data_IF_370485890341
#
_entry.id   IF_370485890341
#
_cell.length_a   1.000
_cell.length_b   1.000
_cell.length_c   1.000
_cell.angle_alpha   90.00
_cell.angle_beta   90.00
_cell.angle_gamma   90.00
#
_symmetry.space_group_name_H-M   'P 1'
#
loop_
_entity.id
_entity.type
_entity.pdbx_description
1 polymer ?
#
# COMPACT_ATOMS: atom_id res chain seq x y z
N UNK A 1 50.90 65.13 66.01
CA UNK A 1 51.41 63.63 66.01
C UNK A 1 50.34 62.31 66.25
N UNK A 2 50.53 61.86 66.98
CA UNK A 2 49.38 61.19 67.58
C UNK A 2 47.80 60.86 66.54
N UNK A 3 47.39 61.71 66.65
CA UNK A 3 45.88 61.88 65.39
C UNK A 3 46.45 61.55 63.91
N UNK A 4 47.47 61.79 63.56
CA UNK A 4 47.85 62.05 61.95
C UNK A 4 48.27 60.60 61.94
N UNK A 5 48.99 60.14 62.80
CA UNK A 5 48.82 58.53 62.58
C UNK A 5 47.97 57.90 62.74
N UNK A 6 46.73 57.91 63.65
CA UNK A 6 45.75 57.30 63.02
C UNK A 6 45.02 57.19 62.51
N UNK A 7 44.96 58.69 62.02
CA UNK A 7 44.33 59.01 60.65
C UNK A 7 44.95 58.52 59.52
N UNK A 8 46.26 58.31 59.08
CA UNK A 8 46.76 57.32 58.10
C UNK A 8 46.42 55.88 58.15
N UNK A 9 46.68 55.26 59.71
CA UNK A 9 46.05 53.91 59.57
C UNK A 9 45.29 53.59 59.15
N UNK A 10 44.09 54.33 59.65
CA UNK A 10 42.72 53.79 59.39
C UNK A 10 42.46 54.07 57.91
N UNK A 11 43.01 55.27 56.96
CA UNK A 11 43.05 55.44 55.94
C UNK A 11 44.19 54.04 55.29
N UNK A 12 45.01 53.78 55.56
CA UNK A 12 45.40 52.55 55.03
C UNK A 12 44.75 51.51 54.90
N UNK A 13 44.01 51.13 55.95
CA UNK A 13 43.42 50.22 56.19
C UNK A 13 42.22 49.94 55.27
N UNK A 14 41.33 51.05 55.06
CA UNK A 14 40.39 51.25 53.85
C UNK A 14 40.78 51.10 53.16
N UNK A 15 42.28 51.51 52.70
CA UNK A 15 42.20 51.35 51.28
C UNK A 15 42.61 50.04 50.80
N UNK A 16 43.43 48.61 51.79
CA UNK A 16 43.30 47.95 52.00
C UNK A 16 42.30 47.07 52.10
N UNK A 17 40.98 47.28 52.28
CA UNK A 17 40.19 46.89 52.11
C UNK A 17 39.36 47.16 51.06
N UNK A 18 39.26 48.46 50.32
CA UNK A 18 38.72 48.46 48.66
C UNK A 18 39.33 47.54 47.76
N UNK A 19 40.70 47.45 48.18
CA UNK A 19 41.64 46.69 46.95
C UNK A 19 41.10 45.70 47.30
N UNK A 20 40.64 44.59 48.15
CA UNK A 20 40.45 43.39 48.43
C UNK A 20 39.27 43.03 47.74
N UNK A 21 38.36 44.41 48.08
CA UNK A 21 36.72 43.71 47.71
C UNK A 21 36.99 44.01 45.78
N UNK A 22 37.77 44.54 44.98
CA UNK A 22 38.04 45.23 43.58
C UNK A 22 38.37 43.81 43.15
N UNK A 23 39.18 43.61 44.20
CA UNK A 23 40.03 42.09 43.29
C UNK A 23 38.88 41.04 43.58
N UNK A 24 37.89 40.71 44.48
CA UNK A 24 37.32 40.30 44.85
C UNK A 24 36.04 39.92 43.50
N UNK A 25 35.69 41.48 43.06
CA UNK A 25 34.69 41.67 42.72
C UNK A 25 35.06 41.19 41.07
N UNK A 26 36.32 41.45 40.24
CA UNK A 26 37.55 41.11 39.39
C UNK A 26 37.38 39.19 39.09
N UNK A 27 37.30 38.59 40.59
CA UNK A 27 37.21 37.24 40.24
C UNK A 27 35.97 36.31 40.34
N UNK A 28 35.00 37.40 40.61
CA UNK A 28 33.48 36.39 40.51
C UNK A 28 32.66 36.74 39.60
N UNK A 29 33.04 38.28 39.20
CA UNK A 29 31.80 38.60 38.06
C UNK A 29 32.07 37.98 36.81
N UNK A 30 30.75 37.94 36.00
CA UNK A 30 30.81 38.37 34.66
C UNK A 30 31.63 38.85 33.97
N UNK A 31 32.75 39.28 33.29
CA UNK A 31 33.31 39.99 32.51
C UNK A 31 33.28 39.95 31.33
N UNK A 32 33.27 41.53 30.92
CA UNK A 32 34.02 41.06 29.10
C UNK A 32 35.18 41.05 28.78
N UNK A 33 35.36 40.36 27.96
CA UNK A 33 36.70 39.54 26.96
C UNK A 33 36.75 39.99 25.74
N UNK A 34 37.59 40.89 25.60
CA UNK A 34 37.73 41.45 24.19
C UNK A 34 38.70 40.07 23.18
N UNK A 35 38.96 39.38 23.86
CA UNK A 35 39.80 38.20 23.16
C UNK A 35 38.76 37.52 22.66
N UNK A 36 37.16 37.10 23.13
CA UNK A 36 36.11 36.00 23.05
C UNK A 36 35.42 36.42 22.04
N UNK A 37 34.80 35.69 21.25
CA UNK A 37 34.61 35.80 19.50
C UNK A 37 34.70 36.98 18.93
N UNK A 38 36.46 35.95 18.07
CA UNK A 38 36.78 36.45 17.31
C UNK A 38 37.73 37.85 17.46
N UNK A 39 37.18 38.03 18.92
CA UNK A 39 38.46 39.42 18.74
C UNK A 39 37.09 40.72 19.04
N UNK A 40 36.04 40.14 19.19
CA UNK A 40 34.82 41.28 19.00
C UNK A 40 34.58 41.47 20.44
N UNK A 41 34.70 40.55 21.35
CA UNK A 41 34.43 40.53 22.81
C UNK A 41 33.25 40.18 22.94
N UNK A 42 33.57 39.00 24.30
CA UNK A 42 32.16 39.06 24.88
C UNK A 42 32.26 38.62 26.56
N UNK A 43 30.75 38.49 27.02
CA UNK A 43 30.94 38.31 28.71
C UNK A 43 31.56 36.61 28.97
N UNK A 44 32.48 36.65 29.32
CA UNK A 44 33.24 35.33 29.60
C UNK A 44 32.57 34.69 30.73
N UNK A 45 32.08 33.46 30.96
CA UNK A 45 31.32 32.44 31.86
C UNK A 45 32.14 31.98 32.80
N UNK A 46 33.77 31.70 32.37
CA UNK A 46 35.09 31.34 33.02
C UNK A 46 34.93 31.61 34.34
N UNK A 47 35.23 30.53 35.22
CA UNK A 47 35.66 30.80 37.03
C UNK A 47 36.67 29.80 37.30
N UNK A 48 38.05 30.16 38.01
CA UNK A 48 39.19 29.70 37.88
C UNK A 48 39.55 28.77 36.34
N UNK A 49 39.59 29.40 35.44
CA UNK A 49 39.80 28.90 34.15
C UNK A 49 38.86 27.50 33.40
N UNK A 50 38.02 27.35 34.11
CA UNK A 50 37.26 26.54 33.47
C UNK A 50 35.25 27.23 33.38
N UNK A 51 35.03 26.82 32.17
CA UNK A 51 33.27 27.42 31.76
C UNK A 51 32.54 27.06 32.92
N UNK A 52 31.64 27.59 33.33
CA UNK A 52 31.03 27.45 34.62
C UNK A 52 29.12 27.29 33.94
N UNK A 53 28.38 27.20 34.32
CA UNK A 53 26.62 27.16 34.26
C UNK A 53 26.46 28.70 35.01
N UNK A 54 25.40 29.11 33.94
CA UNK A 54 24.56 30.24 34.36
C UNK A 54 23.28 29.76 34.06
N UNK A 55 23.13 30.12 35.53
CA UNK A 55 21.39 29.49 36.46
C UNK A 55 20.59 30.75 37.09
N UNK A 56 19.19 30.38 37.22
CA UNK A 56 18.55 31.37 37.54
C UNK A 56 18.15 32.52 36.82
N UNK A 57 18.38 31.50 35.20
CA UNK A 57 17.96 32.22 33.98
C UNK A 57 16.02 32.45 34.01
N UNK A 58 15.34 33.24 33.50
CA UNK A 58 14.56 32.88 33.05
C UNK A 58 13.89 32.64 31.54
N UNK A 59 13.06 31.70 31.25
CA UNK A 59 12.68 31.07 29.43
C UNK A 59 12.91 32.29 28.79
N UNK A 60 13.40 32.54 28.03
CA UNK A 60 13.65 33.58 26.90
C UNK A 60 12.33 33.34 26.35
N UNK A 61 11.67 34.66 25.81
CA UNK A 61 10.62 34.86 24.65
C UNK A 61 10.98 33.95 23.52
N UNK A 62 10.33 32.98 22.83
CA UNK A 62 10.29 31.88 22.11
C UNK A 62 9.60 32.81 20.50
N UNK A 63 10.27 33.87 20.08
CA UNK A 63 9.72 34.83 19.03
C UNK A 63 10.82 35.05 18.14
N UNK A 64 10.42 35.27 16.73
CA UNK A 64 11.66 35.78 15.58
C UNK A 64 12.34 37.27 16.34
N UNK A 65 13.68 37.32 16.80
CA UNK A 65 14.50 38.35 16.53
C UNK A 65 14.67 38.62 18.14
N UNK A 66 14.11 37.61 19.47
CA UNK A 66 14.97 37.66 20.27
C UNK A 66 16.12 37.51 20.70
N UNK A 67 16.63 38.07 21.62
CA UNK A 67 17.56 38.03 22.19
C UNK A 67 17.79 37.67 23.47
N UNK A 68 16.74 37.22 24.12
CA UNK A 68 16.58 36.03 25.20
C UNK A 68 17.51 34.87 25.13
N UNK A 69 18.19 34.42 26.72
CA UNK A 69 18.70 33.16 26.35
C UNK A 69 17.48 32.40 26.43
N UNK A 70 18.08 31.29 25.71
CA UNK A 70 16.97 30.13 25.85
C UNK A 70 17.85 29.11 26.93
N UNK A 71 17.04 28.34 27.83
CA UNK A 71 17.00 27.29 28.76
C UNK A 71 16.99 25.78 28.42
N UNK A 72 17.30 25.16 29.41
CA UNK A 72 17.80 23.99 29.07
C UNK A 72 16.20 23.37 29.05
N UNK A 73 15.03 23.98 29.84
CA UNK A 73 13.75 23.66 29.88
C UNK A 73 12.88 24.17 28.39
N UNK A 74 13.64 25.35 27.94
CA UNK A 74 12.90 25.44 26.45
C UNK A 74 13.38 24.32 25.75
N UNK A 75 14.79 23.71 25.32
CA UNK A 75 15.60 22.76 24.49
C UNK A 75 14.70 21.62 24.90
N UNK A 76 14.47 21.10 26.69
CA UNK A 76 13.63 19.73 26.05
C UNK A 76 12.74 19.91 26.04
N UNK A 77 11.71 21.42 26.11
CA UNK A 77 10.54 20.58 25.72
C UNK A 77 10.66 20.59 24.14
N UNK A 78 11.48 20.96 23.27
CA UNK A 78 11.69 21.13 21.92
C UNK A 78 12.26 19.35 21.68
N UNK A 79 13.00 19.08 22.55
CA UNK A 79 13.36 17.75 22.48
C UNK A 79 12.54 16.42 22.59
N UNK A 80 12.00 16.79 23.58
CA UNK A 80 9.98 15.81 24.13
C UNK A 80 9.36 16.16 22.72
N UNK A 81 9.22 17.01 22.27
CA UNK A 81 8.14 16.80 20.96
C UNK A 81 8.92 16.45 19.99
N UNK A 82 10.05 16.23 19.56
CA UNK A 82 10.69 15.47 18.69
C UNK A 82 11.02 14.25 18.89
N UNK A 83 11.51 13.86 19.94
CA UNK A 83 10.79 12.40 20.23
C UNK A 83 9.30 11.80 20.03
N UNK A 84 7.94 12.71 20.30
CA UNK A 84 7.06 12.21 20.11
C UNK A 84 6.91 12.36 18.56
N UNK A 85 7.04 13.15 17.59
CA UNK A 85 7.41 13.24 16.52
C UNK A 85 7.57 12.05 15.57
N UNK A 86 9.13 11.50 15.96
CA UNK A 86 9.74 10.38 15.69
C UNK A 86 9.06 9.21 16.25
N UNK A 87 8.37 8.93 17.45
CA UNK A 87 7.07 7.99 17.57
C UNK A 87 6.12 7.93 16.18
N UNK A 88 5.48 8.78 15.91
CA UNK A 88 4.49 8.99 15.60
C UNK A 88 4.84 8.96 14.02
N UNK A 89 5.99 9.14 13.62
CA UNK A 89 6.42 8.50 12.31
C UNK A 89 6.76 7.43 12.35
N UNK A 90 7.29 6.89 13.59
CA UNK A 90 7.46 5.07 13.18
C UNK A 90 6.13 4.26 13.29
N UNK A 91 5.32 4.79 14.10
CA UNK A 91 4.03 4.51 13.92
C UNK A 91 3.27 4.10 12.51
N UNK A 92 2.99 5.39 11.83
CA UNK A 92 2.43 5.69 11.24
C UNK A 92 2.95 4.62 9.62
N UNK A 93 4.80 4.64 9.65
CA UNK A 93 5.37 3.85 8.94
C UNK A 93 5.32 2.64 9.06
N UNK A 94 4.95 1.58 10.11
CA UNK A 94 4.48 0.54 10.58
C UNK A 94 3.31 0.20 9.88
N UNK A 95 2.05 1.32 10.16
CA UNK A 95 1.08 1.13 10.05
C UNK A 95 1.05 0.65 8.23
N UNK A 96 1.76 1.35 7.56
CA UNK A 96 1.05 1.79 5.76
C UNK A 96 2.72 0.25 5.42
N UNK A 97 3.60 -0.08 6.35
CA UNK A 97 3.93 -1.22 5.87
C UNK A 97 2.93 -2.84 6.10
N UNK A 98 2.56 -2.58 7.04
CA UNK A 98 1.40 -3.84 7.41
C UNK A 98 0.41 -3.88 6.27
N UNK A 99 -0.05 -2.39 5.75
CA UNK A 99 -1.22 -2.33 4.82
C UNK A 99 -0.75 -2.83 3.07
N UNK A 100 0.67 -2.73 3.34
CA UNK A 100 1.20 -3.23 2.25
C UNK A 100 1.29 -4.46 2.03
N UNK A 101 1.76 -4.97 3.14
CA UNK A 101 2.38 -6.69 3.31
C UNK A 101 0.42 -7.26 3.15
N UNK A 102 -0.27 -6.81 4.05
CA UNK A 102 -2.40 -7.24 3.83
C UNK A 102 -2.45 -6.94 2.45
N UNK A 103 -2.18 -6.09 1.36
CA UNK A 103 -2.28 -6.13 -0.10
C UNK A 103 -1.80 -7.30 -0.96
N UNK A 104 -0.65 -7.74 -0.43
CA UNK A 104 0.86 -8.08 -0.85
C UNK A 104 0.34 -9.46 -1.07
N UNK A 105 -0.18 -9.96 0.02
CA UNK A 105 -0.23 -11.55 1.10
C UNK A 105 -1.09 -11.74 0.52
N UNK A 106 -2.71 -11.45 0.63
CA UNK A 106 -4.08 -12.04 1.06
C UNK A 106 -4.89 -11.42 -0.31
N UNK A 107 -4.83 -10.34 -0.56
CA UNK A 107 -5.43 -10.11 -2.16
C UNK A 107 -5.36 -10.46 -2.73
N UNK A 108 -3.75 -10.74 -3.38
CA UNK A 108 -3.36 -10.87 -4.39
C UNK A 108 -3.50 -12.55 -4.74
N UNK A 109 -3.16 -12.91 -3.44
CA UNK A 109 -3.35 -14.72 -3.43
C UNK A 109 -4.81 -15.03 -3.35
N UNK A 110 -5.33 -14.18 -2.87
CA UNK A 110 -7.05 -14.48 -3.30
C UNK A 110 -7.72 -14.47 -4.54
N UNK A 111 -6.75 -13.30 -5.06
CA UNK A 111 -7.48 -12.91 -6.79
C UNK A 111 -6.85 -13.99 -7.68
N UNK A 112 -5.42 -14.82 -7.72
CA UNK A 112 -4.52 -15.93 -8.15
C UNK A 112 -5.39 -17.03 -7.85
N UNK A 113 -5.78 -17.11 -6.73
CA UNK A 113 -7.19 -18.34 -6.68
C UNK A 113 -8.19 -18.10 -7.33
N UNK A 114 -9.01 -17.00 -7.35
CA UNK A 114 -9.77 -16.92 -8.19
C UNK A 114 -9.76 -17.01 -9.91
N UNK A 115 -8.75 -16.68 -9.64
CA UNK A 115 -8.28 -16.50 -11.30
C UNK A 115 -8.26 -18.44 -12.05
N UNK A 116 -7.50 -18.69 -11.41
CA UNK A 116 -6.92 -20.40 -11.36
C UNK A 116 -8.45 -21.37 -11.57
N UNK A 117 -9.10 -20.83 -10.48
CA UNK A 117 -10.92 -21.16 -10.86
C UNK A 117 -11.71 -21.19 -11.80
N UNK A 118 -11.25 -19.47 -11.95
CA UNK A 118 -12.16 -19.48 -13.13
C UNK A 118 -11.67 -20.10 -14.35
N UNK A 119 -10.15 -20.54 -14.81
CA UNK A 119 -9.93 -21.21 -15.61
C UNK A 119 -10.06 -22.59 -15.66
N UNK A 120 -9.97 -22.93 -14.70
CA UNK A 120 -10.19 -24.82 -14.53
C UNK A 120 -12.11 -25.23 -15.71
N UNK A 121 -12.60 -24.02 -14.47
CA UNK A 121 -14.12 -24.16 -15.32
C UNK A 121 -14.58 -23.62 -16.87
N UNK A 122 -13.54 -22.77 -17.22
CA UNK A 122 -13.65 -22.31 -18.10
C UNK A 122 -13.13 -24.14 -19.14
N UNK A 123 -12.33 -24.59 -19.07
CA UNK A 123 -11.29 -25.36 -19.41
C UNK A 123 -12.26 -26.94 -19.32
N UNK A 124 -13.08 -26.79 -17.86
CA UNK A 124 -14.25 -27.77 -18.01
C UNK A 124 -15.55 -27.69 -19.13
N UNK A 125 -15.76 -26.42 -19.00
CA UNK A 125 -17.11 -26.03 -20.23
C UNK A 125 -16.50 -26.09 -21.56
N UNK A 126 -14.94 -25.72 -21.70
CA UNK A 126 -14.83 -26.56 -23.09
C UNK A 126 -14.75 -27.74 -23.74
N UNK A 127 -14.45 -28.59 -22.93
CA UNK A 127 -14.58 -30.08 -22.68
C UNK A 127 -15.92 -30.47 -23.16
N UNK A 128 -16.29 -30.13 -22.42
CA UNK A 128 -18.00 -30.64 -21.98
C UNK A 128 -19.06 -29.90 -23.58
N UNK A 129 -18.64 -28.83 -23.78
CA UNK A 129 -18.86 -28.49 -25.50
C UNK A 129 -18.68 -29.32 -26.47
N UNK A 130 -17.31 -29.88 -26.17
CA UNK A 130 -16.67 -30.30 -27.70
C UNK A 130 -17.12 -31.83 -27.27
N UNK A 131 -17.54 -32.34 -26.26
CA UNK A 131 -18.17 -33.88 -26.28
C UNK A 131 -19.71 -33.72 -26.60
N UNK A 132 -20.14 -32.76 -26.47
CA UNK A 132 -21.56 -32.66 -26.75
C UNK A 132 -22.05 -32.18 -27.98
N UNK A 133 -20.96 -30.98 -28.43
CA UNK A 133 -21.02 -31.21 -30.65
C UNK A 133 -20.22 -32.61 -31.44
N UNK A 134 -19.76 -33.27 -30.18
CA UNK A 134 -19.04 -34.03 -31.09
C UNK A 134 -20.32 -35.48 -31.42
N UNK A 135 -20.82 -35.43 -30.26
CA UNK A 135 -21.85 -36.70 -29.69
C UNK A 135 -23.36 -36.18 -30.98
N UNK A 136 -23.35 -34.88 -31.20
CA UNK A 136 -24.55 -34.46 -31.92
C UNK A 136 -23.73 -34.34 -33.39
N UNK A 137 -22.86 -34.29 -33.96
CA UNK A 137 -22.29 -34.80 -34.96
C UNK A 137 -22.88 -36.07 -35.41
N UNK A 138 -22.38 -37.03 -34.53
CA UNK A 138 -22.42 -38.36 -34.65
C UNK A 138 -24.06 -38.78 -34.42
N UNK A 139 -24.67 -38.11 -33.88
CA UNK A 139 -26.26 -38.72 -33.84
C UNK A 139 -26.53 -37.97 -35.39
N UNK A 140 -26.38 -37.24 -35.68
CA UNK A 140 -26.40 -36.30 -37.38
C UNK A 140 -26.48 -37.47 -38.27
N UNK A 141 -24.70 -37.43 -38.02
CA UNK A 141 -24.40 -39.03 -39.28
C UNK A 141 -25.60 -39.91 -39.06
N UNK A 142 -25.97 -40.67 -37.70
CA UNK A 142 -26.46 -41.85 -38.06
C UNK A 142 -27.62 -41.77 -38.17
N UNK A 143 -28.56 -40.17 -37.87
CA UNK A 143 -29.86 -40.26 -38.72
C UNK A 143 -29.57 -39.67 -40.59
N UNK A 144 -28.58 -39.53 -41.02
CA UNK A 144 -28.60 -39.32 -42.36
C UNK A 144 -28.57 -40.11 -42.95
N UNK A 145 -28.14 -41.40 -42.09
CA UNK A 145 -27.55 -43.00 -42.82
C UNK A 145 -28.96 -44.01 -42.89
N UNK A 146 -29.26 -43.27 -41.51
CA UNK A 146 -30.65 -44.54 -41.49
C UNK A 146 -32.36 -44.03 -41.57
N UNK A 147 -32.26 -42.50 -41.31
CA UNK A 147 -33.43 -42.13 -42.38
C UNK A 147 -33.82 -42.37 -43.57
N UNK A 148 -35.59 -42.67 -43.87
CA UNK A 148 -35.96 -42.24 -45.08
C UNK A 148 -36.02 -40.99 -45.64
N UNK A 149 -34.37 -40.21 -46.71
CA UNK A 149 -34.54 -38.83 -46.78
C UNK A 149 -35.07 -38.38 -48.47
N UNK A 150 -35.31 -37.71 -48.53
CA UNK A 150 -35.65 -36.81 -49.65
C UNK A 150 -34.70 -36.98 -50.71
N UNK A 151 -34.37 -37.57 -51.93
CA UNK A 151 -33.64 -37.60 -52.99
C UNK A 151 -33.83 -36.68 -54.45
N UNK A 152 -33.49 -35.46 -54.52
CA UNK A 152 -33.99 -34.89 -55.60
C UNK A 152 -33.47 -35.47 -57.23
N UNK A 153 -32.61 -36.15 -57.06
CA UNK A 153 -32.23 -37.21 -58.85
C UNK A 153 -33.01 -37.77 -58.64
N UNK A 154 -33.78 -38.44 -57.74
CA UNK A 154 -35.18 -39.71 -58.31
C UNK A 154 -36.27 -38.90 -59.39
N UNK A 155 -36.69 -39.91 -59.84
CA UNK A 155 -38.10 -39.64 -60.49
C UNK A 155 -37.64 -38.44 -61.62
N UNK A 156 -36.85 -38.88 -62.56
CA UNK A 156 -36.32 -38.10 -63.46
C UNK A 156 -36.23 -36.82 -62.92
N UNK A 157 -35.73 -36.04 -61.72
CA UNK A 157 -35.18 -34.83 -61.33
C UNK A 157 -36.52 -34.19 -60.24
N UNK A 158 -37.33 -34.68 -60.03
CA UNK A 158 -38.84 -34.39 -59.69
C UNK A 158 -38.38 -34.38 -58.18
N UNK A 159 -37.67 -35.28 -57.83
CA UNK A 159 -37.18 -35.93 -56.59
C UNK A 159 -38.05 -36.72 -55.79
N UNK A 160 -38.03 -37.92 -55.04
CA UNK A 160 -38.57 -38.62 -54.40
C UNK A 160 -37.97 -39.21 -52.99
N UNK A 161 -38.70 -39.59 -51.70
CA UNK A 161 -38.28 -40.31 -50.57
C UNK A 161 -37.39 -41.41 -50.95
N UNK A 162 -36.12 -41.63 -50.62
CA UNK A 162 -34.93 -43.19 -51.23
C UNK A 162 -35.10 -44.19 -49.97
N UNK A 163 -35.51 -45.35 -50.75
CA UNK A 163 -35.79 -46.30 -49.60
C UNK A 163 -34.85 -47.16 -49.27
N UNK A 164 -33.63 -46.60 -50.56
CA UNK A 164 -32.41 -47.64 -50.14
C UNK A 164 -31.72 -46.91 -49.19
N UNK A 165 -30.91 -48.28 -48.60
CA UNK A 165 -29.78 -48.07 -47.23
C UNK A 165 -28.69 -48.82 -48.23
N UNK A 166 -27.44 -47.87 -47.99
CA UNK A 166 -26.04 -48.38 -48.59
C UNK A 166 -26.04 -48.73 -50.11
N UNK A 167 -26.74 -47.87 -50.69
CA UNK A 167 -27.13 -47.77 -52.24
C UNK A 167 -27.76 -49.29 -52.60
N UNK A 168 -28.95 -49.81 -51.79
CA UNK A 168 -29.69 -51.15 -51.91
C UNK A 168 -30.67 -50.70 -51.51
N UNK A 169 -31.61 -51.35 -52.89
CA UNK A 169 -33.20 -51.21 -51.74
C UNK A 169 -33.36 -52.14 -51.14
N UNK A 170 -34.13 -51.41 -49.68
CA UNK A 170 -34.35 -52.01 -48.43
C UNK A 170 -36.48 -51.67 -48.90
N UNK A 171 -36.26 -53.15 -47.85
CA UNK A 171 -38.06 -53.02 -47.57
C UNK A 171 -38.83 -51.50 -46.42
N UNK A 172 -39.65 -51.19 -46.61
CA UNK A 172 -40.41 -50.30 -45.48
C UNK A 172 -41.62 -51.28 -45.29
N UNK A 173 -41.55 -51.74 -43.60
CA UNK A 173 -42.45 -52.67 -43.45
C UNK A 173 -42.91 -52.09 -41.88
N UNK A 174 -43.93 -52.43 -41.56
CA UNK A 174 -44.89 -52.02 -40.56
C UNK A 174 -45.72 -50.81 -40.84
N UNK A 175 -46.01 -51.09 -42.53
CA UNK A 175 -47.21 -49.80 -43.23
C UNK A 175 -49.00 -50.32 -43.39
N UNK A 176 -49.33 -50.03 -42.57
CA UNK A 176 -50.74 -49.99 -42.58
C UNK A 176 -51.65 -50.19 -43.82
N UNK A 177 -52.38 -51.45 -43.94
CA UNK A 177 -52.95 -51.48 -44.76
C UNK A 177 -54.08 -50.28 -45.37
N UNK A 178 -53.85 -50.11 -47.11
CA UNK A 178 -53.98 -48.72 -48.08
C UNK A 178 -55.95 -49.09 -48.02
N UNK A 179 -56.30 -47.96 -48.07
CA UNK A 179 -57.52 -47.90 -48.40
C UNK A 179 -57.67 -47.71 -50.10
N UNK A 180 -58.67 -48.82 -50.29
CA UNK A 180 -58.27 -49.16 -51.90
C UNK A 180 -59.75 -48.40 -52.70
N UNK A 181 -60.16 -47.65 -52.35
CA UNK A 181 -61.02 -46.95 -52.56
C UNK A 181 -60.68 -45.60 -53.91
N UNK A 182 -61.64 -45.37 -54.84
CA UNK A 182 -60.84 -44.61 -56.09
C UNK A 182 -60.48 -43.24 -55.26
N UNK A 183 -59.08 -42.90 -55.70
CA UNK A 183 -58.53 -41.32 -55.47
C UNK A 183 -57.64 -41.72 -54.00
N UNK A 184 -57.61 -43.08 -53.37
CA UNK A 184 -57.21 -43.37 -52.49
C UNK A 184 -55.29 -42.90 -52.74
N UNK A 185 -54.26 -42.49 -52.10
CA UNK A 185 -52.81 -42.24 -51.69
C UNK A 185 -52.05 -43.08 -51.14
N UNK A 186 -52.49 -44.10 -50.31
CA UNK A 186 -52.01 -44.92 -49.60
C UNK A 186 -51.22 -45.73 -50.25
N UNK A 187 -49.91 -46.16 -49.68
CA UNK A 187 -49.16 -47.11 -49.93
C UNK A 187 -49.72 -48.74 -49.96
N UNK A 188 -49.74 -49.22 -50.87
CA UNK A 188 -50.65 -50.74 -51.35
C UNK A 188 -49.21 -51.55 -50.67
N UNK A 189 -49.39 -52.53 -49.36
CA UNK A 189 -48.62 -53.05 -48.80
C UNK A 189 -48.41 -54.84 -49.51
N UNK A 190 -48.23 -55.76 -49.25
CA UNK A 190 -48.20 -56.96 -50.25
C UNK A 190 -48.96 -58.44 -49.31
N UNK A 191 -49.53 -57.64 -48.32
CA UNK A 191 -50.09 -59.03 -47.54
C UNK A 191 -48.98 -60.06 -46.98
#
# INVERSE_FOLDING_TARGET
>A
GKQINSLSTSFDQQLIAAKSSVTSLQQNALLWNNDLNNGKGAYDATHNGQAQRITNVLNGSVQASSSDVVTVDQLFTTNSNLGTLSGSVSTTFSSLSNSLSDINSDKLTELSGKLQSTNDELRKLSTTTSLSLKNANTNLGSLQQNALLWNNELNNGKGAYDASHNGIYQRITNVADADLSPGSSDAVTGG
#
